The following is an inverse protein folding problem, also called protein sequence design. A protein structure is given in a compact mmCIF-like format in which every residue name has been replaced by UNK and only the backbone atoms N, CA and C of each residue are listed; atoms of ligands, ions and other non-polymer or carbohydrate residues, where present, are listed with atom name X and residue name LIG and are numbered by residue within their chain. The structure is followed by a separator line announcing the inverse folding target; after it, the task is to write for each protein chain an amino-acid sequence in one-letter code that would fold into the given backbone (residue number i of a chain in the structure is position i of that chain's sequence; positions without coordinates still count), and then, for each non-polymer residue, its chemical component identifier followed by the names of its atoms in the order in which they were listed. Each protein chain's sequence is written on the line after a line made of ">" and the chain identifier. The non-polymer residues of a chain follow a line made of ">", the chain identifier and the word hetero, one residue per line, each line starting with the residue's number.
data_IF_826541014235
#
_entry.id   IF_826541014235
#
_cell.length_a   1.000
_cell.length_b   1.000
_cell.length_c   1.000
_cell.angle_alpha   90.00
_cell.angle_beta   90.00
_cell.angle_gamma   90.00
#
_symmetry.space_group_name_H-M   'P 1'
#
loop_
_entity.id
_entity.type
_entity.pdbx_description
1 polymer ?
#
# COMPACT_ATOMS: atom_id res chain seq x y z
N UNK A 1 -19.29 2.19 -3.64
CA UNK A 1 -18.45 2.30 -5.12
C UNK A 1 -18.00 1.07 -4.91
N UNK A 2 -17.94 0.01 -5.97
CA UNK A 2 -17.82 -1.03 -6.35
C UNK A 2 -15.76 -0.02 -7.12
N UNK A 3 -14.73 -0.89 -6.92
CA UNK A 3 -13.75 0.13 -7.03
C UNK A 3 -14.02 -0.83 -8.24
N UNK A 4 -13.14 -0.37 -9.27
CA UNK A 4 -12.85 -1.02 -11.10
C UNK A 4 -12.22 -2.14 -10.82
N UNK A 5 -11.07 -2.25 -9.64
CA UNK A 5 -10.13 -3.86 -9.76
C UNK A 5 -10.26 -4.29 -8.57
N UNK A 6 -11.38 -4.05 -7.43
CA UNK A 6 -11.69 -4.51 -6.15
C UNK A 6 -11.76 -6.20 -6.90
N UNK A 7 -12.20 -6.54 -7.27
CA UNK A 7 -11.86 -8.38 -7.20
C UNK A 7 -10.52 -8.60 -7.32
N UNK A 8 -9.38 -8.25 -8.20
CA UNK A 8 -8.19 -8.45 -8.37
C UNK A 8 -7.36 -7.86 -7.13
N UNK A 9 -7.55 -7.31 -6.46
CA UNK A 9 -7.35 -6.51 -5.31
C UNK A 9 -7.47 -7.67 -3.96
N UNK A 10 -8.41 -7.73 -3.61
CA UNK A 10 -9.04 -9.01 -2.87
C UNK A 10 -8.22 -10.56 -2.74
N UNK A 11 -7.80 -10.42 -4.45
CA UNK A 11 -7.06 -12.08 -4.77
C UNK A 11 -5.18 -11.77 -3.92
N UNK A 12 -4.78 -10.16 -3.80
CA UNK A 12 -3.63 -10.07 -3.20
C UNK A 12 -3.55 -9.50 -1.68
N UNK A 13 -4.95 -9.06 -1.51
CA UNK A 13 -5.25 -9.39 0.19
C UNK A 13 -4.80 -10.27 0.72
N UNK A 14 -4.09 -10.72 2.05
CA UNK A 14 -3.91 -11.15 2.60
C UNK A 14 -2.60 -12.60 2.05
N UNK A 15 -1.90 -11.64 1.13
CA UNK A 15 -0.60 -12.31 1.13
C UNK A 15 0.31 -11.58 1.66
N UNK A 16 1.47 -12.45 1.84
CA UNK A 16 2.83 -11.31 2.23
C UNK A 16 3.73 -11.72 1.05
N UNK A 17 4.40 -10.60 0.97
CA UNK A 17 5.30 -9.92 -0.43
C UNK A 17 5.83 -8.31 0.00
N UNK A 18 7.11 -8.46 -0.71
CA UNK A 18 7.68 -6.92 -0.25
C UNK A 18 6.74 -6.29 -1.43
N UNK A 19 7.29 -4.67 -1.12
CA UNK A 19 6.42 -3.63 -1.69
C UNK A 19 7.06 -3.45 -3.68
N UNK A 20 8.08 -4.24 -4.02
CA UNK A 20 8.25 -4.50 -5.39
C UNK A 20 8.13 -5.39 -5.70
N UNK A 21 7.28 -6.62 -5.02
CA UNK A 21 6.68 -8.11 -5.83
C UNK A 21 5.39 -7.00 -5.75
N UNK A 22 4.63 -6.57 -4.81
CA UNK A 22 3.46 -5.99 -4.96
C UNK A 22 3.04 -4.78 -6.02
N UNK A 23 4.34 -4.62 -6.71
CA UNK A 23 4.31 -2.90 -7.43
C UNK A 23 3.91 -4.31 -8.86
N UNK A 24 4.64 -4.90 -9.34
CA UNK A 24 4.13 -5.65 -10.70
C UNK A 24 3.21 -6.71 -10.52
N UNK A 25 3.06 -7.00 -9.23
CA UNK A 25 1.12 -7.81 -9.11
C UNK A 25 0.36 -6.61 -9.41
N UNK A 26 0.35 -5.44 -8.51
CA UNK A 26 -0.52 -4.54 -8.98
C UNK A 26 -0.41 -3.89 -10.69
N UNK A 27 0.74 -3.75 -11.75
CA UNK A 27 0.58 -3.53 -12.74
C UNK A 27 -0.22 -4.55 -13.90
N UNK A 28 0.22 -5.64 -13.19
CA UNK A 28 -0.51 -6.91 -14.09
C UNK A 28 -2.33 -6.58 -13.68
N UNK A 29 -2.65 -6.10 -13.03
CA UNK A 29 -4.20 -6.00 -12.26
C UNK A 29 -4.64 -4.70 -13.23
N UNK A 30 -3.87 -3.60 -13.05
CA UNK A 30 -4.41 -2.24 -13.59
C UNK A 30 -4.10 -1.68 -15.32
N UNK A 31 -3.18 -2.80 -15.49
CA UNK A 31 -2.61 -2.78 -17.12
C UNK A 31 -2.11 -1.04 -17.10
N UNK A 32 -1.32 -0.38 -16.07
CA UNK A 32 -0.77 0.44 -15.64
C UNK A 32 0.74 0.55 -15.22
N UNK A 33 1.99 1.73 -15.82
CA UNK A 33 2.93 1.37 -15.00
C UNK A 33 3.21 2.06 -13.92
N UNK A 34 3.45 1.38 -12.86
CA UNK A 34 3.82 2.05 -11.11
C UNK A 34 5.02 2.59 -11.31
N UNK A 35 5.18 3.99 -10.70
CA UNK A 35 6.78 3.89 -10.33
C UNK A 35 7.17 3.27 -9.06
N UNK A 36 7.89 2.26 -9.57
CA UNK A 36 9.02 1.49 -8.52
C UNK A 36 10.20 2.31 -7.95
N UNK A 37 10.76 3.17 -8.02
CA UNK A 37 12.02 3.91 -7.49
C UNK A 37 11.47 4.65 -6.09
N UNK A 38 10.02 5.54 -6.24
CA UNK A 38 9.64 5.92 -4.97
C UNK A 38 8.34 5.14 -4.53
N UNK A 39 8.44 4.93 -3.05
CA UNK A 39 7.16 4.56 -2.65
C UNK A 39 6.98 5.31 -1.19
N UNK A 40 5.73 6.23 -1.23
CA UNK A 40 5.22 6.67 -0.25
C UNK A 40 4.75 6.21 1.07
N UNK A 41 5.34 6.17 2.29
CA UNK A 41 4.95 5.35 3.32
C UNK A 41 4.75 5.78 4.78
N UNK A 42 3.63 6.27 4.96
CA UNK A 42 3.37 6.53 6.74
C UNK A 42 3.01 5.60 7.47
N UNK A 43 3.75 5.23 8.54
CA UNK A 43 3.79 4.68 9.92
C UNK A 43 2.26 5.05 10.63
N UNK A 44 1.29 4.52 11.18
CA UNK A 44 0.14 4.52 11.66
C UNK A 44 0.42 3.69 13.36
N UNK A 45 1.07 4.40 14.24
CA UNK A 45 1.01 3.55 15.40
C UNK A 45 -0.21 3.67 16.40
N UNK A 46 -1.13 2.84 16.50
CA UNK A 46 -1.83 3.08 17.38
C UNK A 46 -1.94 3.39 18.63
N UNK A 47 -2.35 4.35 19.16
CA UNK A 47 -2.27 5.25 20.49
C UNK A 47 -3.54 4.32 21.59
N UNK A 48 -3.70 3.17 21.35
CA UNK A 48 -4.69 2.44 21.61
C UNK A 48 -4.03 1.54 22.91
N UNK A 49 -4.58 0.75 23.82
CA UNK A 49 -3.79 -0.39 24.70
C UNK A 49 -4.76 -1.37 24.12
N UNK A 50 -3.75 -1.87 23.20
CA UNK A 50 -4.39 -3.11 22.05
C UNK A 50 -3.60 -4.10 22.71
N UNK A 51 -4.07 -5.22 23.18
CA UNK A 51 -3.62 -6.44 23.49
C UNK A 51 -2.60 -7.46 22.91
N UNK A 52 -2.93 -6.94 21.05
CA UNK A 52 -2.39 -7.36 20.01
C UNK A 52 -0.73 -6.55 19.73
N UNK A 53 -0.22 -5.73 20.56
CA UNK A 53 0.78 -5.33 20.21
C UNK A 53 2.66 -5.53 19.48
N UNK A 54 2.15 -6.35 18.72
CA UNK A 54 3.43 -7.01 17.86
C UNK A 54 2.85 -6.90 16.33
N UNK A 55 2.19 -6.13 15.90
CA UNK A 55 2.60 -5.15 14.36
C UNK A 55 2.05 -4.01 14.28
N UNK A 56 3.15 -3.09 13.40
CA UNK A 56 2.43 -1.45 12.94
C UNK A 56 1.83 -1.70 11.58
N UNK A 57 0.95 -0.76 11.44
CA UNK A 57 0.82 -0.68 10.10
C UNK A 57 1.22 0.14 9.54
N UNK A 58 0.91 0.32 8.09
CA UNK A 58 1.65 1.62 7.25
C UNK A 58 0.67 1.63 5.75
N UNK A 59 0.50 2.70 5.65
CA UNK A 59 -0.25 3.13 3.93
C UNK A 59 0.65 3.65 3.29
N UNK A 60 1.11 2.79 2.14
CA UNK A 60 1.91 2.71 0.99
C UNK A 60 1.10 3.00 -0.29
N UNK A 61 1.34 4.54 -0.93
CA UNK A 61 1.10 4.90 -1.75
C UNK A 61 1.81 4.67 -3.05
N UNK A 62 1.50 3.72 -4.34
CA UNK A 62 1.73 3.42 -5.47
C UNK A 62 1.34 4.42 -6.46
N UNK A 63 2.56 5.45 -7.18
CA UNK A 63 1.53 6.38 -8.49
C UNK A 63 1.91 5.76 -9.30
N UNK A 64 0.82 6.11 -10.83
CA UNK A 64 1.05 5.38 -11.78
C UNK A 64 2.15 6.72 -12.65
N UNK A 65 3.13 6.11 -13.51
CA UNK A 65 3.70 7.40 -14.27
C UNK A 65 3.06 8.28 -15.16
N UNK A 66 2.03 7.76 -15.78
CA UNK A 66 0.94 7.88 -16.45
C UNK A 66 -0.03 9.02 -16.29
N UNK A 67 -0.74 9.35 -15.09
CA UNK A 67 -1.68 9.87 -14.68
C UNK A 67 -1.39 9.78 -12.89
N UNK A 68 -2.44 10.74 -12.40
CA UNK A 68 -2.52 11.09 -11.39
C UNK A 68 -3.29 10.29 -10.62
N UNK A 69 -3.97 9.44 -10.57
CA UNK A 69 -4.65 8.75 -10.02
C UNK A 69 -3.49 7.82 -8.79
N UNK A 70 -3.93 6.64 -7.95
CA UNK A 70 -2.60 6.11 -7.32
C UNK A 70 -3.41 4.72 -6.78
N UNK A 71 -3.10 4.21 -6.28
CA UNK A 71 -3.44 3.02 -5.29
C UNK A 71 -2.40 3.09 -3.58
N UNK A 72 -3.39 2.88 -2.94
CA UNK A 72 -2.80 3.03 -1.74
C UNK A 72 -3.07 1.76 -0.78
N UNK A 73 -2.04 1.01 -0.27
CA UNK A 73 -2.00 0.09 0.42
C UNK A 73 -2.08 -0.09 1.66
N UNK A 74 -2.93 -0.09 2.31
CA UNK A 74 -2.82 -0.67 3.77
C UNK A 74 -1.96 -1.77 3.83
N UNK A 75 -0.72 -2.42 4.80
CA UNK A 75 0.44 -3.15 4.82
C UNK A 75 0.76 -3.45 6.42
N UNK A 76 0.83 -4.13 7.19
CA UNK A 76 1.29 -4.49 8.25
C UNK A 76 3.24 -5.29 8.27
N UNK A 77 3.91 -4.98 9.18
CA UNK A 77 4.71 -5.66 9.87
C UNK A 77 4.63 -5.78 11.03
N UNK A 78 5.52 -6.92 11.60
CA UNK A 78 6.21 -7.00 12.82
C UNK A 78 6.71 -5.35 13.67
N UNK A 79 5.83 -5.19 14.51
CA UNK A 79 6.11 -3.70 15.16
C UNK A 79 7.90 -3.77 15.97
N UNK A 80 8.35 -2.71 15.35
CA UNK A 80 10.08 -2.26 15.83
C UNK A 80 9.90 -1.05 16.86
N UNK A 81 10.95 -0.60 17.91
CA UNK A 81 11.15 0.70 18.58
C UNK A 81 11.47 2.00 17.60
N UNK A 82 11.89 1.87 16.26
CA UNK A 82 11.87 2.87 15.97
C UNK A 82 11.93 2.71 14.35
N UNK A 83 11.46 3.71 13.94
CA UNK A 83 10.98 3.46 12.30
C UNK A 83 12.23 3.02 11.01
N UNK A 84 13.32 3.83 11.82
CA UNK A 84 14.83 3.45 10.97
C UNK A 84 15.37 2.15 11.02
N UNK A 85 14.19 0.79 11.61
CA UNK A 85 14.75 0.17 12.06
C UNK A 85 13.91 -1.09 11.19
N UNK A 86 13.18 -0.22 10.29
CA UNK A 86 12.49 -0.94 9.15
C UNK A 86 13.07 -1.21 8.02
N UNK A 87 13.38 -2.29 7.17
CA UNK A 87 13.50 -2.84 5.99
C UNK A 87 12.39 -2.50 5.11
N UNK A 88 12.10 -1.26 4.12
CA UNK A 88 10.86 -1.02 3.58
C UNK A 88 11.85 -1.76 2.15
N UNK A 89 12.96 -2.17 1.59
CA UNK A 89 12.80 -2.71 0.53
C UNK A 89 13.32 -4.27 0.25
N UNK A 90 13.17 -5.08 1.52
CA UNK A 90 13.66 -6.38 1.62
C UNK A 90 12.42 -6.82 2.51
N UNK A 91 11.78 -6.51 3.24
CA UNK A 91 10.69 -6.69 4.24
C UNK A 91 9.63 -7.25 3.48
N UNK A 92 9.12 -8.39 3.80
CA UNK A 92 8.08 -9.34 3.35
C UNK A 92 6.43 -8.29 4.89
N UNK A 93 5.99 -8.11 3.54
CA UNK A 93 5.18 -6.82 4.33
C UNK A 93 3.71 -8.00 4.40
N UNK A 94 2.90 -7.76 5.46
CA UNK A 94 1.34 -8.73 5.05
C UNK A 94 0.41 -7.33 4.70
N UNK A 95 -0.34 -7.73 3.17
CA UNK A 95 -0.82 -7.06 2.33
C UNK A 95 -2.46 -6.94 3.35
N UNK A 96 -2.99 -6.45 3.61
CA UNK A 96 -4.00 -5.83 4.25
C UNK A 96 -5.55 -5.82 3.25
N UNK A 97 -5.12 -4.11 2.75
CA UNK A 97 -6.04 -3.83 1.98
C UNK A 97 -5.67 -2.83 0.98
N UNK A 98 -6.30 -2.99 -0.35
CA UNK A 98 -5.23 -1.94 -1.25
C UNK A 98 -6.96 -1.15 -2.01
N UNK A 99 -6.73 0.23 -2.03
CA UNK A 99 -7.79 0.89 -2.74
C UNK A 99 -7.01 1.40 -3.94
N UNK A 100 -7.63 1.65 -4.90
CA UNK A 100 -7.30 2.43 -6.19
C UNK A 100 -8.62 3.77 -5.42
N UNK A 101 -7.25 4.83 -5.79
CA UNK A 101 -7.97 6.33 -5.75
C UNK A 101 -7.65 7.08 -6.73
N UNK A 102 -9.05 7.63 -7.51
CA UNK A 102 -8.86 8.27 -8.37
C UNK A 102 -8.90 9.77 -8.06
N UNK A 103 -7.28 10.57 -8.32
CA UNK A 103 -7.63 11.89 -8.12
C UNK A 103 -8.64 13.04 -9.34
N UNK A 104 -9.73 12.96 -8.97
CA UNK A 104 -10.54 13.95 -9.13
C UNK A 104 -10.05 15.20 -9.52
N UNK A 105 -9.35 15.71 -10.12
CA UNK A 105 -8.73 17.39 -10.31
C UNK A 105 -9.98 17.94 -9.83
N UNK A 106 -9.84 18.82 -8.99
CA UNK A 106 -10.61 19.67 -8.06
C UNK A 106 -11.48 20.64 -9.76
N UNK A 107 -11.95 20.20 -10.66
CA UNK A 107 -12.67 21.64 -11.66
C UNK A 107 -12.77 22.83 -10.74
N UNK A 108 -12.37 23.46 -11.33
CA UNK A 108 -12.36 25.36 -10.52
C UNK A 108 -14.02 25.51 -10.57
N UNK A 109 -14.45 25.74 -8.77
CA UNK A 109 -15.17 26.78 -8.76
C UNK A 109 -14.65 27.53 -7.99
#
# INVERSE_FOLDING_TARGET
>A
MNNMYEKQFRLLENKKMTLKELALELESVVGQTINKDEFFYKRDVALKPNTNVSQDTFHVTYEFLDHKDFIDVVASLPSKRKLSEYDFTDANFDIELISYVKRDTPENK
#
